data_IF_642280277916
#
_entry.id   IF_642280277916
#
_cell.length_a   1.000
_cell.length_b   1.000
_cell.length_c   1.000
_cell.angle_alpha   90.00
_cell.angle_beta   90.00
_cell.angle_gamma   90.00
#
_symmetry.space_group_name_H-M   'P 1'
#
loop_
_entity.id
_entity.type
_entity.pdbx_description
1 polymer ?
#
# COMPACT_ATOMS: atom_id res chain seq x y z
N UNK A 1 19.20 -8.78 19.31
CA UNK A 1 20.25 -9.97 18.70
C UNK A 1 19.40 -11.58 18.55
N UNK A 2 18.51 -11.97 17.64
CA UNK A 2 17.61 -12.56 17.22
C UNK A 2 19.02 -13.83 16.59
N UNK A 3 18.65 -15.17 16.65
CA UNK A 3 19.45 -16.10 16.09
C UNK A 3 18.59 -16.27 14.47
N UNK A 4 17.03 -15.87 14.21
CA UNK A 4 16.65 -16.34 13.32
C UNK A 4 16.08 -14.78 12.87
N UNK A 5 16.56 -13.73 12.78
CA UNK A 5 15.99 -12.84 12.18
C UNK A 5 15.34 -12.79 10.81
N UNK A 6 15.68 -13.00 9.74
CA UNK A 6 14.85 -13.49 8.55
C UNK A 6 13.74 -14.87 8.72
N UNK A 7 13.35 -15.55 9.52
CA UNK A 7 12.51 -16.47 9.45
C UNK A 7 11.54 -15.56 10.49
N UNK A 8 11.83 -14.94 11.64
CA UNK A 8 10.80 -14.00 12.43
C UNK A 8 10.31 -13.03 11.84
N UNK A 9 10.35 -12.73 10.73
CA UNK A 9 10.39 -11.37 9.42
C UNK A 9 9.39 -11.94 8.85
N UNK A 10 9.87 -13.48 8.22
CA UNK A 10 8.58 -13.98 7.57
C UNK A 10 7.74 -14.95 8.15
N UNK A 11 7.72 -15.38 9.16
CA UNK A 11 6.47 -15.86 9.84
C UNK A 11 5.70 -14.41 10.29
N UNK A 12 6.22 -13.27 10.87
CA UNK A 12 5.32 -11.72 11.29
C UNK A 12 4.62 -11.48 9.56
N UNK A 13 5.43 -11.66 8.65
CA UNK A 13 4.36 -11.38 7.14
C UNK A 13 3.28 -11.68 6.81
N UNK A 14 3.75 -13.54 7.52
CA UNK A 14 2.49 -14.73 6.86
C UNK A 14 1.52 -14.50 8.20
N UNK A 15 1.79 -13.80 9.21
CA UNK A 15 0.94 -13.83 9.80
C UNK A 15 -0.43 -12.44 10.15
N UNK A 16 0.68 -11.27 9.38
CA UNK A 16 -0.09 -10.06 8.81
C UNK A 16 -0.83 -10.42 7.42
N UNK A 17 -0.04 -11.17 6.92
CA UNK A 17 -1.41 -11.45 5.38
C UNK A 17 -2.64 -12.27 5.91
N UNK A 18 -2.51 -13.39 6.79
CA UNK A 18 -3.31 -13.76 7.33
C UNK A 18 -4.51 -12.88 7.97
N UNK A 19 -4.12 -12.25 8.70
CA UNK A 19 -4.95 -11.35 9.93
C UNK A 19 -5.42 -10.39 8.64
N UNK A 20 -4.59 -9.88 7.81
CA UNK A 20 -5.58 -8.89 6.83
C UNK A 20 -7.06 -9.36 5.62
N UNK A 21 -6.20 -10.56 5.84
CA UNK A 21 -7.88 -11.44 4.74
C UNK A 21 -9.09 -11.53 6.09
N UNK A 22 -8.95 -11.53 7.60
CA UNK A 22 -9.73 -11.71 8.19
C UNK A 22 -10.30 -10.82 8.79
N UNK A 23 -10.78 -9.20 7.81
CA UNK A 23 -10.87 -7.95 8.48
C UNK A 23 -12.35 -7.82 7.49
N UNK A 24 -13.30 -7.25 8.46
CA UNK A 24 -14.29 -6.80 7.92
C UNK A 24 -14.05 -5.27 7.34
N UNK A 25 -14.05 -5.34 6.19
CA UNK A 25 -13.47 -3.98 6.00
C UNK A 25 -14.57 -2.96 5.48
N UNK A 26 -15.76 -3.41 4.99
CA UNK A 26 -16.98 -2.67 5.55
C UNK A 26 -17.64 -2.03 6.59
N UNK A 27 -17.07 -2.75 7.63
CA UNK A 27 -17.23 -2.35 9.21
C UNK A 27 -16.74 -1.57 9.22
N UNK A 28 -15.12 -1.71 9.66
CA UNK A 28 -13.83 -0.65 9.37
C UNK A 28 -14.13 0.65 8.74
N UNK A 29 -14.84 0.80 7.54
CA UNK A 29 -14.96 1.65 7.03
C UNK A 29 -15.88 2.29 7.62
N UNK A 30 -16.96 2.00 7.81
CA UNK A 30 -17.98 2.57 8.70
C UNK A 30 -17.68 2.99 9.77
N UNK A 31 -17.16 2.54 10.28
CA UNK A 31 -16.89 2.75 12.06
C UNK A 31 -15.63 4.40 11.70
N UNK A 32 -14.91 4.50 11.07
CA UNK A 32 -14.30 5.28 10.31
C UNK A 32 -14.86 6.54 10.11
N UNK A 33 -15.70 6.38 9.01
CA UNK A 33 -16.50 7.52 8.62
C UNK A 33 -17.66 7.85 9.48
N UNK A 34 -18.23 7.16 10.14
CA UNK A 34 -19.46 7.86 11.35
C UNK A 34 -18.72 8.60 12.73
N UNK A 35 -17.81 8.38 13.05
CA UNK A 35 -16.60 9.15 14.03
C UNK A 35 -15.74 10.00 13.56
N UNK A 36 -16.09 9.99 11.85
CA UNK A 36 -14.97 11.59 11.67
C UNK A 36 -15.73 12.74 11.54
N UNK A 37 -15.11 13.85 12.63
CA UNK A 37 -16.34 15.52 12.16
C UNK A 37 -16.35 15.55 11.00
N UNK A 38 -18.08 15.95 11.26
CA UNK A 38 -18.61 17.00 9.92
C UNK A 38 -18.82 18.30 10.45
N UNK A 39 -18.90 19.17 8.86
CA UNK A 39 -18.65 19.06 7.47
C UNK A 39 -17.00 18.25 7.68
N UNK A 40 -17.13 17.59 6.88
CA UNK A 40 -15.75 16.90 6.15
C UNK A 40 -15.31 17.95 5.45
N UNK A 41 -14.00 18.29 4.95
CA UNK A 41 -13.36 18.58 3.83
C UNK A 41 -13.39 18.30 2.40
N UNK A 42 -13.45 19.05 1.44
CA UNK A 42 -13.56 18.60 -0.10
C UNK A 42 -12.76 17.53 -0.54
N UNK A 43 -11.34 17.64 -0.14
CA UNK A 43 -10.35 16.33 -0.17
C UNK A 43 -11.18 15.05 0.69
N UNK A 44 -11.07 15.50 2.04
CA UNK A 44 -11.51 14.11 2.74
C UNK A 44 -12.84 12.91 2.58
N UNK A 45 -13.73 14.44 2.15
CA UNK A 45 -15.29 13.55 1.23
C UNK A 45 -14.49 12.79 0.13
N UNK A 46 -14.42 13.25 -0.73
CA UNK A 46 -13.57 12.53 -1.97
C UNK A 46 -13.25 11.49 -1.48
N UNK A 47 -12.14 11.58 -1.40
CA UNK A 47 -11.23 10.44 -0.52
C UNK A 47 -11.71 9.53 0.20
N UNK A 48 -12.73 9.63 1.41
CA UNK A 48 -13.59 8.76 2.25
C UNK A 48 -14.81 8.38 0.70
N UNK A 49 -14.83 8.47 -0.15
CA UNK A 49 -15.94 8.10 -1.27
C UNK A 49 -14.87 7.39 -2.38
N UNK A 50 -13.84 7.66 -2.21
CA UNK A 50 -13.08 6.54 -3.06
C UNK A 50 -12.48 5.35 -2.41
N UNK A 51 -12.13 5.24 -1.15
CA UNK A 51 -12.69 4.22 -0.31
C UNK A 51 -13.70 2.93 -0.28
N UNK A 52 -14.86 3.74 -0.38
CA UNK A 52 -16.55 3.17 -0.43
C UNK A 52 -16.52 2.60 -1.37
N UNK A 53 -16.02 3.41 -2.85
CA UNK A 53 -15.58 2.85 -4.54
C UNK A 53 -14.79 1.82 -4.53
N UNK A 54 -13.95 1.59 -3.94
CA UNK A 54 -12.71 0.50 -3.96
C UNK A 54 -13.62 -0.59 -3.23
N UNK A 55 -14.06 -0.43 -2.14
CA UNK A 55 -15.32 -1.71 -1.34
C UNK A 55 -16.00 -2.36 -2.37
N UNK A 56 -16.86 -1.06 -3.10
CA UNK A 56 -18.21 -1.25 -3.51
C UNK A 56 -17.97 -2.18 -4.84
N UNK A 57 -16.89 -1.25 -5.94
CA UNK A 57 -16.65 -2.26 -7.29
C UNK A 57 -15.73 -3.39 -7.25
N UNK A 58 -15.52 -3.48 -5.76
CA UNK A 58 -14.26 -5.30 -5.76
C UNK A 58 -13.04 -4.23 -6.30
N UNK A 59 -12.35 -3.01 -5.95
CA UNK A 59 -11.37 -2.31 -7.13
C UNK A 59 -10.31 -3.45 -6.84
N UNK A 60 -9.53 -3.69 -7.57
CA UNK A 60 -7.70 -4.22 -7.88
C UNK A 60 -6.97 -3.11 -6.85
N UNK A 61 -7.16 -1.82 -6.73
CA UNK A 61 -6.13 -0.73 -6.88
C UNK A 61 -6.97 0.46 -6.33
N UNK A 62 -6.25 1.65 -5.88
CA UNK A 62 -6.19 2.57 -5.49
C UNK A 62 -5.16 3.29 -5.63
N UNK A 63 -5.17 4.78 -7.29
CA UNK A 63 -4.24 5.06 -7.31
C UNK A 63 -4.32 6.76 -7.25
N UNK A 64 -3.18 7.23 -6.61
CA UNK A 64 -3.64 8.71 -6.08
C UNK A 64 -2.34 9.21 -6.62
N UNK A 65 -2.88 10.47 -7.20
CA UNK A 65 -1.76 11.29 -7.55
C UNK A 65 -1.45 13.05 -6.46
N UNK A 66 -0.64 12.77 -5.77
CA UNK A 66 -0.08 13.80 -5.10
C UNK A 66 1.10 14.71 -4.71
N UNK A 67 0.95 15.82 -4.35
CA UNK A 67 2.32 16.43 -4.42
C UNK A 67 2.90 16.43 -2.96
N UNK A 68 2.52 16.10 -1.65
CA UNK A 68 2.66 16.10 -0.39
C UNK A 68 2.10 15.43 0.10
N UNK A 69 1.14 14.28 -0.51
CA UNK A 69 0.43 13.24 -0.06
C UNK A 69 -0.32 13.59 1.09
N UNK A 70 -1.62 14.43 1.05
CA UNK A 70 -2.31 14.59 2.04
C UNK A 70 -3.81 13.67 1.42
N UNK A 71 -3.60 13.41 0.23
CA UNK A 71 -5.09 12.45 -0.01
C UNK A 71 -4.67 10.84 0.05
N UNK A 72 -2.99 10.69 -0.36
CA UNK A 72 -2.65 9.47 0.26
C UNK A 72 -3.00 8.94 1.78
N UNK A 73 -2.74 10.50 2.45
CA UNK A 73 -3.00 10.18 3.75
C UNK A 73 -4.14 9.56 4.36
N UNK A 74 -5.42 10.70 3.71
CA UNK A 74 -6.38 10.29 4.17
C UNK A 74 -7.07 8.84 3.72
N UNK A 75 -6.45 8.52 2.44
CA UNK A 75 -7.20 7.25 1.70
C UNK A 75 -6.87 6.29 2.52
N UNK A 76 -5.33 6.24 3.08
CA UNK A 76 -4.77 5.03 4.60
C UNK A 76 -5.53 5.34 5.63
N UNK A 77 -6.10 6.30 6.21
CA UNK A 77 -7.14 6.90 6.94
C UNK A 77 -8.34 6.03 7.04
N UNK A 78 -8.64 5.63 5.77
CA UNK A 78 -10.17 5.08 5.55
C UNK A 78 -9.94 3.40 5.44
N UNK A 79 -8.73 2.90 5.14
CA UNK A 79 -8.43 1.36 5.43
C UNK A 79 -8.71 0.89 4.11
N UNK A 80 -8.91 1.21 2.77
CA UNK A 80 -8.95 0.45 2.12
C UNK A 80 -8.68 -0.88 2.10
N UNK A 81 -9.43 -1.89 1.29
CA UNK A 81 -9.06 -3.40 0.92
C UNK A 81 -7.97 -3.35 0.09
N UNK A 82 -7.63 -2.73 -0.39
CA UNK A 82 -6.55 -2.90 -1.63
C UNK A 82 -5.67 -1.63 -1.34
N UNK A 83 -4.50 -1.92 -2.65
CA UNK A 83 -2.98 -1.44 -2.18
C UNK A 83 -3.33 0.56 -3.00
N UNK A 84 -2.70 1.08 -2.10
CA UNK A 84 -2.71 2.53 -2.64
C UNK A 84 -1.72 3.03 -2.80
N UNK A 85 -1.68 3.11 -4.57
CA UNK A 85 -0.39 3.69 -5.67
C UNK A 85 -0.22 5.11 -5.49
N UNK A 86 0.55 5.65 -4.14
CA UNK A 86 0.71 6.83 -4.26
C UNK A 86 1.68 7.76 -5.53
N UNK A 87 1.62 8.29 -5.99
CA UNK A 87 2.32 8.83 -7.73
C UNK A 87 2.33 9.98 -7.03
N UNK A 88 4.10 10.76 -6.62
CA UNK A 88 4.34 11.98 -6.90
C UNK A 88 5.73 12.28 -6.96
N UNK A 89 6.49 13.74 -7.48
CA UNK A 89 7.25 13.82 -8.08
C UNK A 89 8.54 14.02 -6.50
N UNK A 90 7.97 14.03 -5.60
CA UNK A 90 8.47 14.68 -4.35
C UNK A 90 9.26 13.42 -3.78
N UNK A 91 10.21 12.45 -3.78
CA UNK A 91 11.08 11.55 -2.99
C UNK A 91 11.08 11.55 -1.59
N UNK A 92 11.07 13.13 -1.00
CA UNK A 92 10.69 13.17 0.40
C UNK A 92 9.61 12.53 0.81
N UNK A 93 8.21 12.73 0.19
CA UNK A 93 6.88 12.15 0.61
C UNK A 93 6.71 11.37 0.14
N UNK A 94 7.52 10.48 -1.05
CA UNK A 94 7.30 8.92 -1.15
C UNK A 94 8.04 8.32 0.48
N UNK A 95 9.14 8.53 0.41
CA UNK A 95 9.68 7.54 1.40
C UNK A 95 8.61 8.08 3.06
N UNK A 96 8.02 8.81 3.26
CA UNK A 96 7.29 9.13 4.36
C UNK A 96 6.23 8.15 4.39
N UNK A 97 5.85 7.94 3.35
CA UNK A 97 4.54 7.63 2.64
C UNK A 97 4.99 5.97 2.75
N UNK A 98 5.83 5.22 2.22
CA UNK A 98 6.14 3.86 2.36
C UNK A 98 5.98 3.34 3.35
N UNK A 99 5.70 4.19 4.97
CA UNK A 99 5.58 3.17 5.95
C UNK A 99 4.22 3.50 6.37
N UNK A 100 3.83 3.92 5.66
CA UNK A 100 2.21 3.76 6.34
C UNK A 100 1.06 2.60 5.56
N UNK A 101 -0.17 2.08 6.19
CA UNK A 101 -1.11 1.94 5.68
C UNK A 101 -1.55 0.99 4.27
N UNK A 102 -1.29 0.35 3.48
CA UNK A 102 -1.79 0.20 2.07
C UNK A 102 -0.89 1.08 1.30
N UNK A 103 -0.18 1.87 1.91
CA UNK A 103 0.69 2.83 0.64
C UNK A 103 1.72 2.14 -0.28
N UNK A 104 1.58 2.59 -1.63
CA UNK A 104 3.10 2.23 -2.20
C UNK A 104 3.45 3.65 -2.82
N UNK A 105 4.60 3.92 -2.88
CA UNK A 105 4.92 5.36 -3.33
C UNK A 105 5.56 4.97 -4.65
N UNK A 106 6.07 5.87 -5.55
CA UNK A 106 6.56 5.90 -6.73
C UNK A 106 6.67 7.10 -6.91
N UNK A 107 8.08 7.34 -7.75
CA UNK A 107 8.58 8.76 -7.58
C UNK A 107 8.92 8.86 -9.27
N UNK A 108 7.88 9.91 -9.66
CA UNK A 108 7.60 10.52 -11.05
C UNK A 108 8.69 11.83 -11.46
N UNK A 109 9.56 12.07 -12.59
CA UNK A 109 9.99 13.33 -12.59
C UNK A 109 8.67 13.40 -13.67
N UNK A 110 8.18 14.51 -13.48
CA UNK A 110 7.25 14.96 -14.61
C UNK A 110 6.67 16.46 -14.13
N UNK A 111 6.24 17.37 -15.21
CA UNK A 111 5.46 19.08 -14.55
C UNK A 111 4.58 19.09 -14.25
N UNK A 112 3.21 17.79 -14.25
CA UNK A 112 2.31 17.67 -13.95
C UNK A 112 1.13 18.06 -14.55
N UNK A 113 0.96 18.30 -15.55
CA UNK A 113 0.25 18.82 -16.42
C UNK A 113 -0.87 17.59 -16.75
N UNK A 114 -1.83 18.43 -16.26
CA UNK A 114 -3.42 17.25 -16.48
C UNK A 114 -3.45 16.45 -18.17
N UNK A 115 -3.15 16.95 -19.06
CA UNK A 115 -3.12 16.38 -20.16
C UNK A 115 -1.54 15.21 -20.17
N UNK A 116 -1.18 14.59 -19.12
CA UNK A 116 -0.51 13.71 -19.13
C UNK A 116 -0.53 12.95 -18.40
N UNK A 117 -1.97 13.04 -17.99
CA UNK A 117 -2.77 12.21 -16.66
C UNK A 117 -2.90 10.78 -17.44
N UNK A 118 -3.25 10.29 -18.34
CA UNK A 118 -3.47 9.42 -19.13
C UNK A 118 -2.16 8.71 -19.43
N UNK A 119 -0.59 9.63 -19.69
CA UNK A 119 0.15 8.85 -19.58
C UNK A 119 0.91 8.30 -18.45
N UNK A 120 0.97 8.87 -17.49
CA UNK A 120 1.08 9.20 -15.99
C UNK A 120 0.30 7.54 -15.78
N UNK A 121 -1.04 7.07 -15.60
CA UNK A 121 -1.72 6.61 -15.15
C UNK A 121 -1.66 5.45 -15.63
N UNK A 122 -0.99 5.37 -17.02
CA UNK A 122 -0.63 4.00 -17.87
C UNK A 122 0.69 3.42 -17.22
N UNK A 123 1.39 4.41 -17.26
CA UNK A 123 2.82 4.15 -16.53
C UNK A 123 2.33 3.76 -15.24
N UNK A 124 2.08 4.06 -14.12
CA UNK A 124 1.59 3.77 -12.72
C UNK A 124 1.14 2.53 -12.63
N UNK A 125 -0.29 2.36 -13.46
CA UNK A 125 -0.82 0.53 -13.88
C UNK A 125 0.16 -0.51 -14.31
N UNK A 126 1.00 -0.04 -15.27
CA UNK A 126 2.19 -0.70 -15.54
C UNK A 126 3.04 -1.21 -14.57
N UNK A 127 3.75 -0.02 -13.97
CA UNK A 127 3.82 -0.29 -12.75
C UNK A 127 3.47 -1.22 -11.84
N UNK A 128 2.43 -0.98 -11.29
CA UNK A 128 1.60 -1.54 -10.49
C UNK A 128 1.34 -3.10 -10.90
N UNK A 129 1.68 -3.64 -12.20
CA UNK A 129 1.25 -4.59 -12.72
C UNK A 129 2.64 -5.77 -12.18
N UNK A 130 3.90 -4.92 -13.00
CA UNK A 130 5.07 -5.26 -12.84
C UNK A 130 5.20 -5.91 -11.41
N UNK A 131 4.60 -4.95 -10.23
CA UNK A 131 4.95 -5.24 -9.06
C UNK A 131 3.64 -6.21 -8.02
N UNK A 132 3.07 -6.86 -9.09
CA UNK A 132 2.12 -7.76 -8.44
C UNK A 132 0.79 -6.77 -7.36
N UNK A 133 0.73 -5.75 -7.39
CA UNK A 133 0.03 -5.01 -6.65
C UNK A 133 -1.67 -4.59 -7.14
N UNK A 134 -2.01 -4.75 -8.52
CA UNK A 134 -3.23 -4.58 -8.96
C UNK A 134 -3.11 -6.13 -9.83
N UNK A 135 -4.58 -6.79 -9.61
CA UNK A 135 -5.01 -7.65 -10.90
C UNK A 135 -5.10 -7.15 -11.91
N UNK A 136 -5.08 -8.35 -13.09
CA UNK A 136 -5.36 -7.43 -14.20
C UNK A 136 -6.65 -7.54 -14.41
N UNK A 137 -7.12 -6.41 -15.52
CA UNK A 137 -8.50 -6.64 -15.84
C UNK A 137 -9.40 -5.96 -14.46
N UNK A 138 -9.31 -5.45 -13.58
CA UNK A 138 -9.92 -5.18 -12.39
C UNK A 138 -9.97 -3.64 -12.21
N UNK A 139 -11.07 -3.28 -11.60
CA UNK A 139 -11.49 -1.86 -11.26
C UNK A 139 -10.48 -0.98 -11.02
N UNK A 140 -9.97 0.30 -11.10
CA UNK A 140 -8.75 0.68 -10.30
C UNK A 140 -9.56 2.33 -9.74
N UNK A 141 -9.92 2.54 -9.02
CA UNK A 141 -10.12 4.04 -8.11
C UNK A 141 -9.17 4.86 -8.61
N UNK A 142 -8.90 6.32 -9.49
CA UNK A 142 -8.26 7.23 -9.58
C UNK A 142 -8.55 8.37 -8.88
N UNK A 143 -7.77 9.09 -8.01
CA UNK A 143 -8.23 10.29 -7.49
C UNK A 143 -6.51 11.29 -7.72
N UNK A 144 -6.93 12.40 -8.13
CA UNK A 144 -6.37 13.78 -8.74
C UNK A 144 -6.74 14.44 -8.98
N UNK A 145 -6.13 15.67 -9.07
CA UNK A 145 -6.09 17.09 -9.28
C UNK A 145 -6.99 17.86 -10.64
N UNK A 146 -7.82 18.38 -10.09
CA UNK A 146 -8.51 18.78 -11.45
C UNK A 146 -7.42 19.80 -12.53
N UNK A 147 -6.56 20.99 -12.20
CA UNK A 147 -5.96 21.48 -13.40
C UNK A 147 -4.35 21.10 -13.29
N UNK A 148 -4.30 20.39 -12.42
CA UNK A 148 -2.62 19.83 -11.76
C UNK A 148 -3.27 18.73 -11.16
N UNK A 149 -2.23 17.92 -11.87
CA UNK A 149 -2.47 15.87 -11.39
C UNK A 149 -2.27 16.27 -9.79
N UNK A 150 -0.91 16.78 -9.06
CA UNK A 150 -0.55 16.71 -8.28
C UNK A 150 -1.06 17.51 -7.22
N UNK A 151 -2.45 18.29 -7.77
CA UNK A 151 -3.09 19.47 -6.45
C UNK A 151 -3.80 18.54 -5.36
N UNK A 152 -4.13 18.67 -4.04
CA UNK A 152 -4.80 18.16 -3.14
C UNK A 152 -6.17 18.73 -2.89
N UNK A 153 -6.35 20.39 -3.36
CA UNK A 153 -7.09 21.26 -3.00
C UNK A 153 -8.24 20.55 -3.93
N UNK A 154 -8.36 20.52 -5.24
CA UNK A 154 -9.42 20.42 -5.95
C UNK A 154 -8.98 18.93 -6.66
N UNK A 155 -9.48 18.00 -5.70
CA UNK A 155 -8.98 16.45 -6.17
C UNK A 155 -10.46 16.12 -7.06
N UNK A 156 -10.67 15.03 -7.76
CA UNK A 156 -11.24 14.52 -8.03
C UNK A 156 -11.21 12.84 -8.36
N UNK A 157 -12.33 12.09 -8.20
CA UNK A 157 -12.33 10.79 -8.56
C UNK A 157 -12.87 10.40 -9.34
N UNK A 158 -12.17 9.34 -10.24
CA UNK A 158 -12.53 8.86 -11.92
C UNK A 158 -12.08 7.59 -11.37
N UNK A 159 -12.89 6.51 -12.49
CA UNK A 159 -12.56 4.89 -12.61
C UNK A 159 -11.68 5.01 -13.82
N UNK A 160 -10.98 3.74 -13.54
CA UNK A 160 -10.00 3.38 -14.56
C UNK A 160 -10.19 1.54 -14.60
N UNK A 161 -9.44 1.10 -16.18
CA UNK A 161 -9.02 -0.56 -15.79
C UNK A 161 -8.02 -0.79 -15.91
N UNK A 162 -7.11 -1.63 -14.90
CA UNK A 162 -6.10 -2.40 -15.39
C UNK A 162 -5.80 -2.82 -16.86
N UNK A 163 -5.00 -3.14 -17.54
CA UNK A 163 -4.58 -3.74 -18.80
C UNK A 163 -4.78 -4.49 -18.48
N UNK A 164 -4.89 -6.02 -19.50
CA UNK A 164 -5.28 -7.62 -19.34
C UNK A 164 -6.48 -7.98 -19.27
N UNK A 165 -6.26 -9.25 -19.49
CA UNK A 165 -8.07 -9.82 -18.93
C UNK A 165 -8.15 -9.90 -17.37
N UNK A 166 -9.94 -9.59 -17.17
CA UNK A 166 -9.81 -10.20 -15.67
C UNK A 166 -9.71 -11.53 -15.39
N UNK A 167 -8.61 -11.30 -14.14
CA UNK A 167 -8.03 -12.46 -13.58
C UNK A 167 -9.10 -13.33 -13.03
N UNK A 168 -9.34 -14.76 -13.35
CA UNK A 168 -10.09 -15.49 -12.45
C UNK A 168 -10.10 -15.59 -11.23
N UNK A 169 -8.48 -15.26 -10.45
CA UNK A 169 -8.01 -15.81 -9.41
C UNK A 169 -8.55 -14.37 -8.35
N UNK A 170 -8.82 -13.28 -8.95
CA UNK A 170 -9.14 -12.06 -8.29
C UNK A 170 -10.49 -11.58 -8.79
N UNK A 171 -11.14 -12.25 -9.09
CA UNK A 171 -12.74 -12.43 -9.87
C UNK A 171 -13.43 -12.79 -8.55
N UNK A 172 -13.49 -12.08 -7.47
CA UNK A 172 -14.95 -12.15 -6.27
C UNK A 172 -15.95 -12.16 -6.74
N UNK A 173 -16.55 -12.21 -8.32
CA UNK A 173 -17.47 -12.18 -9.21
C UNK A 173 -17.50 -13.77 -9.05
N UNK A 174 -17.71 -14.42 -7.64
CA UNK A 174 -18.37 -15.95 -7.98
C UNK A 174 -20.05 -15.87 -7.78
N UNK A 175 -20.63 -16.09 -8.94
CA UNK A 175 -22.02 -15.95 -9.20
C UNK A 175 -22.97 -16.41 -8.23
N UNK A 176 -22.24 -16.82 -7.07
CA UNK A 176 -23.36 -17.94 -7.06
C UNK A 176 -23.09 -18.05 -5.67
N UNK A 177 -22.14 -17.45 -4.41
CA UNK A 177 -22.40 -17.79 -3.18
C UNK A 177 -23.18 -16.36 -2.37
N UNK A 178 -24.13 -17.06 -1.54
CA UNK A 178 -24.48 -16.34 -0.55
C UNK A 178 -23.19 -16.22 0.34
N UNK A 179 -22.89 -15.23 0.75
CA UNK A 179 -21.81 -15.39 1.61
C UNK A 179 -22.23 -14.69 2.53
N UNK A 180 -22.44 -15.05 3.52
CA UNK A 180 -22.82 -14.68 5.05
C UNK A 180 -21.93 -13.72 5.38
N UNK A 181 -21.85 -12.43 5.44
CA UNK A 181 -21.24 -11.03 5.99
C UNK A 181 -20.46 -10.77 7.01
N UNK A 182 -21.12 -11.95 8.06
CA UNK A 182 -20.26 -12.16 9.15
C UNK A 182 -19.64 -13.60 9.31
N UNK A 183 -19.42 -14.23 8.65
CA UNK A 183 -18.41 -15.35 8.58
C UNK A 183 -17.33 -14.59 7.64
N UNK A 184 -15.73 -14.88 8.57
CA UNK A 184 -14.55 -14.54 8.38
C UNK A 184 -14.47 -15.18 6.82
N UNK A 185 -13.91 -14.92 5.72
CA UNK A 185 -13.71 -15.36 4.45
C UNK A 185 -12.84 -16.74 4.53
N UNK A 186 -12.07 -16.63 5.84
CA UNK A 186 -10.70 -17.30 6.36
C UNK A 186 -11.17 -18.81 6.26
N UNK A 187 -10.13 -19.74 5.45
CA UNK A 187 -10.39 -21.39 5.87
C UNK A 187 -8.88 -21.75 6.12
N UNK A 188 -9.11 -22.69 6.65
CA UNK A 188 -7.82 -23.45 6.44
C UNK A 188 -6.92 -23.41 5.36
N UNK A 189 -7.29 -24.03 4.23
CA UNK A 189 -6.75 -23.58 3.10
C UNK A 189 -5.57 -22.48 2.87
N UNK A 190 -6.78 -21.29 3.39
CA UNK A 190 -6.39 -19.95 3.14
C UNK A 190 -5.54 -19.53 4.29
N UNK A 191 -5.32 -20.28 5.88
CA UNK A 191 -4.38 -20.04 6.98
C UNK A 191 -3.15 -20.60 6.47
N UNK A 192 -3.08 -21.71 5.94
CA UNK A 192 -1.90 -21.89 5.76
C UNK A 192 -1.18 -21.48 4.16
N UNK A 193 -1.85 -20.87 3.56
CA UNK A 193 -1.40 -20.30 2.27
C UNK A 193 -1.98 -19.16 1.77
N UNK A 194 -1.61 -17.62 1.77
CA UNK A 194 -2.39 -16.10 2.32
C UNK A 194 -1.70 -16.39 0.75
N UNK A 195 -3.14 -15.93 -0.07
CA UNK A 195 -3.18 -15.50 -1.24
C UNK A 195 -2.64 -14.20 -1.70
N UNK A 196 -2.37 -13.47 -0.91
CA UNK A 196 -2.56 -11.94 -1.26
C UNK A 196 -0.72 -12.18 -1.49
N UNK A 197 -0.54 -11.34 -3.08
CA UNK A 197 1.01 -10.78 -3.80
C UNK A 197 1.42 -9.77 -2.73
N UNK A 198 0.59 -8.71 -2.09
CA UNK A 198 0.94 -7.88 -1.45
C UNK A 198 0.42 -7.60 0.17
N UNK A 199 0.99 -6.63 0.96
CA UNK A 199 0.66 -6.32 1.98
C UNK A 199 0.48 -4.65 2.65
N UNK A 200 -0.31 -4.58 3.21
CA UNK A 200 -1.22 -3.31 3.56
C UNK A 200 -0.24 -2.92 4.88
N UNK A 201 -0.02 -3.59 5.61
CA UNK A 201 0.73 -3.64 6.78
C UNK A 201 2.07 -3.39 6.53
N UNK A 202 2.36 -2.18 7.10
CA UNK A 202 3.92 -2.68 6.96
C UNK A 202 4.71 -3.45 8.17
N UNK A 203 5.77 -3.85 8.01
CA UNK A 203 6.48 -4.59 9.30
C UNK A 203 7.95 -3.75 9.34
N UNK A 204 7.82 -3.42 10.39
CA UNK A 204 8.73 -2.63 11.10
C UNK A 204 9.73 -3.62 11.96
N UNK A 205 11.32 -4.01 10.66
CA UNK A 205 11.98 -4.36 12.13
C UNK A 205 13.29 -3.54 12.98
N UNK A 206 13.48 -4.31 13.56
CA UNK A 206 14.72 -3.22 14.76
C UNK A 206 15.51 -4.08 14.39
N UNK A 207 16.68 -2.90 13.93
CA UNK A 207 18.54 -3.55 13.30
C UNK A 207 19.28 -3.37 14.53
N UNK A 208 19.65 -4.91 15.07
CA UNK A 208 20.62 -5.17 15.78
C UNK A 208 21.79 -5.33 15.36
N UNK A 209 23.03 -5.40 15.91
CA UNK A 209 24.25 -5.96 15.51
C UNK A 209 24.37 -7.29 14.59
N UNK A 210 23.50 -7.97 15.16
CA UNK A 210 23.40 -9.46 14.07
C UNK A 210 22.48 -9.12 12.60
N UNK A 211 22.64 -8.45 12.56
CA UNK A 211 21.74 -8.24 10.97
C UNK A 211 22.32 -6.64 10.38
N UNK A 212 23.40 -6.51 10.43
CA UNK A 212 24.70 -5.41 10.12
C UNK A 212 24.80 -6.03 8.88
N UNK A 213 25.17 -6.83 8.39
CA UNK A 213 25.80 -7.82 7.34
C UNK A 213 24.51 -7.11 5.48
N UNK A 214 24.87 -7.07 5.15
CA UNK A 214 24.54 -6.81 3.57
C UNK A 214 23.48 -8.52 3.29
N UNK A 215 23.83 -9.43 3.58
CA UNK A 215 23.10 -10.88 3.09
C UNK A 215 21.99 -10.62 4.22
N UNK A 216 21.43 -10.54 5.63
CA UNK A 216 20.99 -10.36 6.27
C UNK A 216 19.16 -9.44 6.21
N UNK A 217 20.45 -8.16 5.62
CA UNK A 217 19.66 -7.23 5.21
C UNK A 217 18.48 -7.51 4.32
N UNK A 218 19.22 -7.80 3.20
CA UNK A 218 18.42 -8.39 1.76
C UNK A 218 17.72 -9.78 2.32
N UNK A 219 17.83 -10.67 3.10
CA UNK A 219 17.25 -12.10 3.67
C UNK A 219 16.14 -11.20 4.12
N UNK A 220 15.69 -10.23 5.11
CA UNK A 220 14.80 -9.46 5.89
C UNK A 220 13.86 -8.64 5.09
N UNK A 221 14.35 -8.02 4.11
CA UNK A 221 13.65 -7.02 2.24
C UNK A 221 12.97 -8.32 2.03
N UNK A 222 13.47 -9.70 1.88
CA UNK A 222 12.86 -10.95 1.03
C UNK A 222 11.68 -11.13 1.80
N UNK A 223 12.45 -11.47 3.09
CA UNK A 223 11.06 -11.82 3.78
C UNK A 223 9.74 -10.71 4.15
N UNK A 224 10.12 -9.77 3.45
CA UNK A 224 9.25 -8.47 3.75
C UNK A 224 9.03 -7.56 4.80
N UNK A 225 10.10 -7.04 5.19
CA UNK A 225 10.50 -5.99 6.27
C UNK A 225 10.38 -4.92 5.18
N UNK A 226 9.54 -3.44 5.55
CA UNK A 226 9.59 -2.60 5.14
C UNK A 226 10.06 -1.48 5.51
N UNK A 227 10.39 -1.70 6.97
CA UNK A 227 10.78 0.35 7.51
C UNK A 227 12.26 -0.83 8.69
N UNK A 228 13.63 -0.17 8.40
CA UNK A 228 14.19 -0.71 9.11
C UNK A 228 14.39 0.55 10.10
N UNK A 229 14.29 -0.20 11.48
CA UNK A 229 14.32 0.73 12.14
C UNK A 229 16.01 0.60 13.37
N UNK A 230 16.51 1.69 13.28
CA UNK A 230 17.87 1.78 13.87
C UNK A 230 17.71 1.59 15.30
N UNK A 231 18.47 0.89 16.23
CA UNK A 231 18.78 1.00 17.56
C UNK A 231 20.37 1.71 17.79
N UNK A 232 19.65 2.71 18.05
CA UNK A 232 20.99 3.06 19.04
C UNK A 232 20.95 3.24 20.29
N UNK A 233 20.95 1.93 20.81
CA UNK A 233 21.57 1.45 22.12
C UNK A 233 22.91 0.51 22.41
N UNK A 234 23.19 0.75 21.31
CA UNK A 234 24.41 -0.14 21.17
C UNK A 234 25.44 0.42 19.69
N UNK A 235 26.57 1.06 19.83
CA UNK A 235 27.63 0.89 18.79
C UNK A 235 27.96 2.62 18.82
N UNK A 236 28.88 3.02 17.82
CA UNK A 236 29.14 3.95 17.57
C UNK A 236 28.49 4.81 16.63
N UNK A 237 28.30 6.41 16.24
CA UNK A 237 27.99 7.06 15.50
C UNK A 237 28.33 6.55 14.30
N UNK A 238 29.84 6.17 13.88
CA UNK A 238 30.04 5.85 12.69
C UNK A 238 29.77 3.93 12.80
N UNK A 239 29.51 3.49 13.24
CA UNK A 239 29.14 2.05 12.90
C UNK A 239 27.81 2.24 12.58
N UNK A 240 26.80 2.80 13.12
CA UNK A 240 25.28 3.44 12.96
C UNK A 240 25.64 4.23 11.14
N UNK A 241 26.75 4.82 10.66
CA UNK A 241 26.11 5.20 9.78
C UNK A 241 26.64 4.35 8.38
N UNK A 242 27.92 3.56 8.41
CA UNK A 242 28.38 2.73 8.00
C UNK A 242 26.99 1.81 7.52
N UNK A 243 25.80 0.64 8.81
CA UNK A 243 24.66 0.59 8.64
C UNK A 243 23.89 0.88 7.65
N UNK A 244 23.68 2.61 8.19
CA UNK A 244 22.82 2.89 7.19
C UNK A 244 23.32 3.18 5.35
N UNK A 245 24.15 3.55 5.55
CA UNK A 245 24.48 3.32 4.30
C UNK A 245 24.74 2.04 3.50
N UNK A 246 24.98 1.06 4.02
CA UNK A 246 24.84 -0.49 4.12
C UNK A 246 23.43 -0.94 3.20
N UNK A 247 22.68 -0.64 4.03
CA UNK A 247 20.92 -0.46 3.84
C UNK A 247 20.33 0.10 2.88
N UNK A 248 21.03 0.96 2.55
CA UNK A 248 20.36 2.09 1.14
C UNK A 248 21.43 1.45 0.21
N UNK A 249 22.43 1.03 -0.07
CA UNK A 249 23.03 -0.05 -1.09
C UNK A 249 22.34 -1.11 -1.42
N UNK A 250 21.91 -2.08 -0.36
CA UNK A 250 20.81 -3.39 -0.54
C UNK A 250 19.35 -2.53 -1.10
N UNK A 251 19.19 -1.60 -0.46
CA UNK A 251 17.59 -1.29 -0.78
C UNK A 251 17.23 -0.59 -1.80
N UNK A 252 18.50 -0.07 -2.65
CA UNK A 252 18.36 0.83 -3.73
C UNK A 252 18.10 -0.56 -5.07
#
# INVERSE_FOLDING_TARGET
>A
NGAFPAEACRIMARIVANAEEGRNVEQEYAFVRDFTPKPMSTLESIVSCASQAAIDLRAGLIVVFTMHGRSSRLVAKYRPPVPVLMVTPDAQTARLHAARFACYPVVVDSSGSIDQLDVLLKDALDYAQKHRLCPDGSEVVVVHGTNEVWTDVKAVMEFALAPGEVSPFFSHRSEEQVASYSCTKINLPRVLDPALPFRKTKIVCTMGPKCWDADTMGALLDAGMNVARMNFSHGTHEGHLTVLETFRAVAA
#
